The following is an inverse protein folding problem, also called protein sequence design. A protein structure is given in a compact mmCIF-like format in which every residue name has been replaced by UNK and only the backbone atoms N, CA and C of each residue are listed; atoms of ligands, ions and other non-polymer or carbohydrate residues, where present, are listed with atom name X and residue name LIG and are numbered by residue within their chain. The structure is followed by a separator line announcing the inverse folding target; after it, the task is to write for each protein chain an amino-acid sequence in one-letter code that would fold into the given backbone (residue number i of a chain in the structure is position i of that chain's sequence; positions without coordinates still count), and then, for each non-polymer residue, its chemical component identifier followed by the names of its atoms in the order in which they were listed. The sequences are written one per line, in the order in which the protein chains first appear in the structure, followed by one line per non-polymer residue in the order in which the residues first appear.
data_IF_099000709454
#
_entry.id   IF_099000709454
#
_cell.length_a   1.000
_cell.length_b   1.000
_cell.length_c   1.000
_cell.angle_alpha   90.00
_cell.angle_beta   90.00
_cell.angle_gamma   90.00
#
_symmetry.space_group_name_H-M   'P 1'
#
loop_
_entity.id
_entity.type
_entity.pdbx_description
1 polymer ?
#
# COMPACT_ATOMS: atom_id res chain seq x y z
N UNK A 1 15.05 -9.14 8.33
CA UNK A 1 14.61 -8.65 6.66
C UNK A 1 13.68 -10.12 6.09
N UNK A 2 12.46 -9.75 6.29
CA UNK A 2 11.75 -10.23 5.57
C UNK A 2 12.26 -11.22 4.48
N UNK A 3 11.94 -12.74 4.15
CA UNK A 3 12.13 -13.75 3.44
C UNK A 3 10.84 -13.73 2.84
N UNK A 4 10.88 -13.66 1.35
CA UNK A 4 9.74 -14.27 0.65
C UNK A 4 9.32 -15.69 0.09
N UNK A 5 8.51 -16.45 0.54
CA UNK A 5 8.40 -17.76 0.50
C UNK A 5 7.70 -17.87 -0.76
N UNK A 6 6.46 -18.00 -0.58
CA UNK A 6 5.54 -18.60 -1.65
C UNK A 6 5.06 -17.89 -2.49
N UNK A 7 4.62 -15.99 -1.65
CA UNK A 7 3.97 -15.44 -2.41
C UNK A 7 4.53 -13.96 -2.24
N UNK A 8 4.86 -13.31 -3.30
CA UNK A 8 6.13 -12.31 -3.95
C UNK A 8 5.21 -11.20 -3.63
N UNK A 9 4.08 -11.12 -3.23
CA UNK A 9 3.12 -10.04 -3.08
C UNK A 9 2.76 -10.07 -1.65
N UNK A 10 2.86 -10.45 -0.98
CA UNK A 10 2.90 -10.79 0.56
C UNK A 10 2.38 -9.88 0.87
N UNK A 11 3.74 -8.72 0.78
CA UNK A 11 3.77 -6.64 1.26
C UNK A 11 1.54 -6.26 1.09
N UNK A 12 1.74 -6.69 -0.53
CA UNK A 12 -0.06 -5.88 -0.40
C UNK A 12 -0.69 -6.67 1.16
N UNK A 13 -0.54 -8.04 0.87
CA UNK A 13 -1.55 -8.34 2.00
C UNK A 13 -0.98 -8.20 3.50
N UNK A 14 -0.14 -7.74 3.22
CA UNK A 14 0.49 -6.93 4.52
C UNK A 14 -0.35 -6.03 4.85
N UNK A 15 -0.15 -4.74 4.27
CA UNK A 15 -0.75 -3.62 4.01
C UNK A 15 -2.33 -3.48 4.35
N UNK A 16 -2.61 -4.84 3.27
CA UNK A 16 -4.28 -5.09 3.56
C UNK A 16 -4.88 -4.96 5.38
N UNK A 17 -3.88 -5.65 5.64
CA UNK A 17 -4.50 -6.31 7.04
C UNK A 17 -3.86 -5.18 8.11
N UNK A 18 -2.83 -4.24 7.71
CA UNK A 18 -2.20 -2.83 8.96
C UNK A 18 -3.73 -2.25 8.54
N UNK A 19 -4.40 -2.28 7.99
CA UNK A 19 -5.21 -1.04 7.29
C UNK A 19 -6.99 -1.41 7.73
N UNK A 20 -7.05 -2.73 7.78
CA UNK A 20 -8.57 -2.87 8.10
C UNK A 20 -9.00 -2.86 9.43
N UNK A 21 -7.84 -2.42 10.46
CA UNK A 21 -8.58 -1.59 11.32
C UNK A 21 -8.98 0.01 11.51
N UNK A 22 -8.86 0.35 10.50
CA UNK A 22 -9.71 1.39 10.12
C UNK A 22 -10.54 1.58 9.31
N UNK A 23 -11.21 -0.24 8.70
CA UNK A 23 -12.50 -0.54 8.32
C UNK A 23 -13.03 -0.57 9.47
N UNK A 24 -12.50 -1.33 10.77
CA UNK A 24 -13.16 -1.59 11.79
C UNK A 24 -14.04 -0.15 12.61
N UNK A 25 -13.01 0.65 12.16
CA UNK A 25 -13.29 2.37 13.23
C UNK A 25 -14.16 2.66 12.29
N UNK A 26 -14.51 2.72 11.34
CA UNK A 26 -15.34 3.28 10.27
C UNK A 26 -14.86 4.05 9.65
N UNK A 27 -13.61 4.34 9.51
CA UNK A 27 -12.74 5.45 9.21
C UNK A 27 -12.79 5.40 7.36
N UNK A 28 -12.43 4.07 7.39
CA UNK A 28 -12.75 3.76 5.82
C UNK A 28 -13.92 2.68 5.43
N UNK A 29 -14.64 2.58 4.54
CA UNK A 29 -15.53 1.72 4.30
C UNK A 29 -14.91 0.29 3.93
N UNK A 30 -13.95 -0.23 2.89
CA UNK A 30 -13.36 -1.04 2.37
C UNK A 30 -12.02 -0.74 1.74
N UNK A 31 -11.06 -1.68 2.47
CA UNK A 31 -10.12 -2.36 1.79
C UNK A 31 -9.67 -2.89 0.32
N UNK A 32 -9.07 -1.97 -0.67
CA UNK A 32 -9.32 -3.39 -1.96
C UNK A 32 -8.14 -3.84 -2.44
N UNK A 33 -7.42 -4.55 -2.71
CA UNK A 33 -6.09 -4.84 -3.55
C UNK A 33 -6.78 -4.28 -5.10
N UNK A 34 -5.75 -3.95 -5.75
CA UNK A 34 -6.01 -3.49 -7.45
C UNK A 34 -4.99 -4.29 -8.23
N UNK A 35 -5.12 -4.07 -9.31
CA UNK A 35 -3.95 -4.44 -10.12
C UNK A 35 -3.36 -3.52 -11.10
N UNK A 36 -4.51 -2.23 -11.09
CA UNK A 36 -3.92 -1.59 -11.82
C UNK A 36 -4.75 -0.18 -11.61
N UNK A 37 -3.99 1.54 -11.70
CA UNK A 37 -4.78 2.85 -11.69
C UNK A 37 -6.58 2.25 -12.23
N UNK A 38 -6.55 1.65 -12.98
CA UNK A 38 -7.96 2.20 -13.76
C UNK A 38 -9.11 1.31 -12.75
N UNK A 39 -8.96 0.41 -11.80
CA UNK A 39 -9.32 -0.51 -11.03
C UNK A 39 -9.69 0.39 -9.89
N UNK A 40 -9.05 1.30 -9.81
CA UNK A 40 -9.48 2.46 -8.50
C UNK A 40 -10.59 3.20 -8.91
N UNK A 41 -10.86 3.90 -10.41
CA UNK A 41 -12.02 4.24 -10.78
C UNK A 41 -12.81 3.63 -10.56
N UNK A 42 -13.18 2.39 -10.85
CA UNK A 42 -14.33 1.21 -11.54
C UNK A 42 -14.65 1.00 -10.09
N UNK A 43 -13.93 0.81 -8.77
CA UNK A 43 -14.70 0.65 -7.39
C UNK A 43 -14.58 1.21 -6.92
N UNK A 44 -14.70 2.76 -7.30
CA UNK A 44 -14.90 4.64 -6.48
C UNK A 44 -16.25 4.39 -6.07
N UNK A 45 -17.33 3.72 -6.20
CA UNK A 45 -18.46 3.27 -5.47
C UNK A 45 -18.77 3.44 -4.29
N UNK A 46 -17.53 3.08 -3.63
CA UNK A 46 -17.72 2.55 -1.78
C UNK A 46 -16.49 3.39 -1.38
N UNK A 47 -17.40 4.68 -1.17
CA UNK A 47 -16.06 5.39 -0.49
C UNK A 47 -16.32 5.70 1.48
N UNK A 48 -15.33 6.40 2.09
CA UNK A 48 -13.54 6.25 1.56
C UNK A 48 -13.56 5.05 1.27
N UNK A 49 -12.19 4.53 0.52
CA UNK A 49 -11.81 3.41 0.76
C UNK A 49 -10.36 3.49 0.52
N UNK A 50 -9.67 2.53 0.41
CA UNK A 50 -7.93 2.35 0.53
C UNK A 50 -7.79 1.50 -0.82
N UNK A 51 -6.85 1.91 -1.60
CA UNK A 51 -6.17 0.88 -2.96
C UNK A 51 -5.74 0.22 -2.98
N UNK A 52 -4.77 -0.68 -2.65
CA UNK A 52 -3.42 -1.22 -2.44
C UNK A 52 -2.85 -1.44 -4.02
N UNK A 53 -1.93 -1.19 -4.38
CA UNK A 53 -1.38 -1.50 -5.64
C UNK A 53 0.22 -1.62 -5.93
N UNK A 54 0.67 -2.78 -6.28
CA UNK A 54 1.87 -3.06 -6.05
C UNK A 54 2.58 -2.44 -7.28
N UNK A 55 4.00 -1.73 -7.20
CA UNK A 55 4.67 -1.06 -8.55
C UNK A 55 5.46 -1.02 -8.48
N UNK A 56 5.92 -1.97 -8.67
CA UNK A 56 7.27 -2.62 -8.83
C UNK A 56 8.26 -3.05 -7.78
N UNK A 57 9.49 -3.30 -8.40
CA UNK A 57 10.41 -3.20 -7.55
C UNK A 57 12.26 -3.00 -7.90
N UNK A 58 12.91 -2.67 -7.08
CA UNK A 58 14.08 -2.54 -7.54
C UNK A 58 15.04 -3.82 -6.73
N UNK A 59 16.47 -4.23 -7.63
CA UNK A 59 17.14 -4.84 -7.04
C UNK A 59 18.28 -3.92 -6.17
N UNK A 60 18.98 -4.60 -5.41
CA UNK A 60 20.33 -3.84 -4.78
C UNK A 60 21.39 -4.33 -6.16
N UNK A 61 22.17 -3.10 -5.86
CA UNK A 61 23.21 -3.58 -6.75
C UNK A 61 24.22 -4.77 -6.37
N UNK A 62 24.49 -5.29 -5.20
CA UNK A 62 25.39 -5.92 -5.03
C UNK A 62 24.69 -7.87 -4.74
N UNK A 63 24.32 -8.28 -5.93
CA UNK A 63 24.03 -9.44 -5.73
C UNK A 63 25.45 -10.59 -5.44
N UNK A 64 25.67 -10.53 -4.28
CA UNK A 64 26.58 -11.41 -3.73
C UNK A 64 26.28 -12.58 -3.37
N UNK A 65 26.91 -13.50 -4.50
CA UNK A 65 26.73 -14.99 -4.92
C UNK A 65 25.52 -15.19 -5.78
N UNK A 66 25.13 -14.39 -6.44
CA UNK A 66 24.31 -15.14 -7.35
C UNK A 66 22.76 -15.49 -6.94
N UNK A 67 22.29 -15.87 -5.60
CA UNK A 67 21.39 -17.15 -5.46
C UNK A 67 20.05 -15.73 -4.70
N UNK A 68 20.65 -15.13 -4.00
CA UNK A 68 19.79 -14.16 -2.97
C UNK A 68 19.75 -13.13 -3.25
N UNK A 69 19.10 -12.27 -3.42
CA UNK A 69 18.21 -10.89 -4.01
C UNK A 69 17.61 -10.01 -2.73
N UNK A 70 18.28 -9.01 -1.99
CA UNK A 70 17.58 -8.15 -1.86
C UNK A 70 16.86 -7.22 -2.50
N UNK A 71 15.56 -7.22 -2.40
CA UNK A 71 14.60 -6.25 -3.46
C UNK A 71 14.13 -5.39 -2.03
N UNK A 72 14.20 -4.01 -2.73
CA UNK A 72 12.79 -3.13 -2.37
C UNK A 72 11.77 -2.99 -3.04
N UNK A 73 10.41 -3.41 -2.71
CA UNK A 73 9.12 -2.82 -3.50
C UNK A 73 8.33 -1.79 -3.28
N UNK A 74 7.98 -1.35 -4.30
CA UNK A 74 7.29 0.04 -4.04
C UNK A 74 5.77 -0.32 -4.08
N UNK A 75 4.98 -0.07 -2.99
CA UNK A 75 3.52 -0.06 -3.23
C UNK A 75 2.81 0.72 -3.01
N UNK A 76 1.53 1.56 -3.54
CA UNK A 76 0.74 2.55 -3.63
C UNK A 76 -0.46 2.32 -2.87
N UNK A 77 -0.34 3.28 -2.00
CA UNK A 77 -2.10 3.12 -1.18
C UNK A 77 -2.54 4.48 -2.21
N UNK A 78 -3.83 4.37 -2.72
CA UNK A 78 -5.13 5.66 -2.87
C UNK A 78 -5.95 5.72 -2.15
N UNK A 79 -6.35 6.85 -1.52
CA UNK A 79 -7.43 7.04 -0.67
C UNK A 79 -8.44 7.67 -1.57
N UNK A 80 -9.68 6.73 -1.96
CA UNK A 80 -10.57 7.62 -2.64
C UNK A 80 -11.80 8.04 -1.95
N UNK A 81 -11.61 9.17 -1.75
CA UNK A 81 -13.27 9.83 -1.73
C UNK A 81 -14.11 10.91 -2.20
N UNK A 82 -15.33 10.34 -1.89
CA UNK A 82 -16.18 11.93 -2.91
C UNK A 82 -15.87 12.92 -2.81
N UNK A 83 -16.01 13.91 -3.55
CA UNK A 83 -16.27 15.48 -3.46
C UNK A 83 -17.80 15.90 -3.44
N UNK A 84 -18.09 15.78 -2.09
CA UNK A 84 -18.97 16.04 -1.49
C UNK A 84 -18.70 16.87 -0.06
N UNK A 85 -20.13 17.20 0.65
CA UNK A 85 -20.07 17.84 2.17
C UNK A 85 -19.04 17.09 2.96
N UNK A 86 -18.35 15.75 2.84
CA UNK A 86 -17.78 15.14 3.47
C UNK A 86 -15.74 15.74 2.55
N UNK A 87 -15.51 16.60 1.92
CA UNK A 87 -14.63 17.13 1.29
C UNK A 87 -13.60 17.13 2.18
N UNK A 88 -13.62 18.34 3.17
CA UNK A 88 -12.45 18.13 4.56
C UNK A 88 -12.28 17.07 5.40
N UNK A 89 -12.63 15.78 5.34
CA UNK A 89 -12.81 14.40 5.97
C UNK A 89 -11.17 13.96 5.21
N UNK A 90 -11.01 14.24 3.83
CA UNK A 90 -9.90 13.13 3.46
C UNK A 90 -8.34 14.02 4.06
N UNK A 91 -8.22 15.16 4.72
CA UNK A 91 -6.71 15.73 5.05
C UNK A 91 -6.97 14.64 6.06
N UNK A 92 -8.10 14.09 7.31
CA UNK A 92 -8.04 13.28 7.94
C UNK A 92 -7.94 11.83 7.98
N UNK A 93 -8.53 11.35 6.91
CA UNK A 93 -8.15 9.89 6.64
C UNK A 93 -6.68 10.43 6.26
N UNK A 94 -6.24 10.83 5.36
CA UNK A 94 -4.50 10.83 5.01
C UNK A 94 -3.59 10.84 6.28
N UNK A 95 -4.03 11.66 6.87
CA UNK A 95 -3.28 11.22 8.51
C UNK A 95 -3.02 9.74 8.72
N UNK A 96 -4.92 9.44 8.83
CA UNK A 96 -5.25 7.85 9.73
C UNK A 96 -4.60 7.20 8.64
N UNK A 97 -4.13 7.02 7.61
CA UNK A 97 -4.17 6.26 6.99
C UNK A 97 -2.23 6.00 6.66
N UNK A 98 -1.53 7.06 6.61
CA UNK A 98 -0.20 7.41 7.02
C UNK A 98 0.15 6.79 8.39
N UNK A 99 -0.89 7.41 9.50
CA UNK A 99 -0.05 6.58 10.73
C UNK A 99 -0.58 5.21 11.03
N UNK A 100 -1.46 4.44 10.22
CA UNK A 100 -1.34 3.11 9.93
C UNK A 100 -0.28 2.80 9.26
N UNK A 101 0.40 3.05 8.39
CA UNK A 101 1.66 2.16 7.30
C UNK A 101 2.74 2.50 7.63
N UNK A 102 2.73 4.11 7.63
CA UNK A 102 4.40 4.38 8.18
C UNK A 102 5.31 4.43 9.27
N UNK A 103 6.17 3.13 9.07
CA UNK A 103 7.31 3.00 10.09
C UNK A 103 6.64 1.48 10.66
N UNK A 104 5.47 0.62 10.18
CA UNK A 104 4.91 -0.06 10.87
C UNK A 104 5.21 -1.52 10.52
N UNK A 105 5.50 -2.70 11.28
CA UNK A 105 6.15 -4.12 10.76
C UNK A 105 4.65 -4.81 11.19
N UNK A 106 4.67 -5.94 10.49
CA UNK A 106 3.77 -7.17 10.77
C UNK A 106 4.18 -8.11 10.62
N UNK A 107 3.82 -9.37 11.42
CA UNK A 107 4.51 -10.54 10.92
C UNK A 107 3.42 -11.29 10.24
N UNK A 108 4.11 -12.24 9.84
CA UNK A 108 3.76 -12.75 8.49
C UNK A 108 4.45 -14.20 8.33
N UNK A 109 3.44 -15.11 8.71
CA UNK A 109 4.11 -16.71 8.56
C UNK A 109 5.50 -16.67 9.63
N UNK A 110 5.41 -16.05 10.33
CA UNK A 110 6.01 -16.24 11.67
C UNK A 110 7.49 -15.22 11.20
N UNK A 111 7.58 -14.43 10.31
CA UNK A 111 8.26 -13.71 10.28
C UNK A 111 7.95 -11.53 10.28
N UNK A 112 8.47 -11.31 10.37
CA UNK A 112 8.31 -9.71 10.77
C UNK A 112 8.23 -9.04 9.11
N UNK A 113 7.52 -8.23 8.64
CA UNK A 113 7.56 -8.24 7.28
C UNK A 113 6.99 -6.59 7.68
N UNK A 114 8.14 -5.72 6.87
CA UNK A 114 8.23 -3.94 7.40
C UNK A 114 9.61 -3.84 7.67
N UNK A 115 9.68 -2.54 8.12
CA UNK A 115 9.05 -1.40 7.73
C UNK A 115 8.75 -1.30 6.64
N UNK A 116 7.37 -0.30 6.47
CA UNK A 116 6.64 0.38 5.38
C UNK A 116 7.57 1.61 6.02
N UNK A 117 8.02 2.09 4.57
CA UNK A 117 9.26 3.58 4.51
C UNK A 117 8.29 4.68 3.72
N UNK A 118 8.01 5.62 4.22
CA UNK A 118 7.00 6.61 2.95
C UNK A 118 8.19 6.76 1.82
N UNK A 119 7.92 6.96 0.15
CA UNK A 119 8.66 7.15 -0.54
C UNK A 119 7.64 8.14 -1.58
N UNK A 120 8.66 8.97 -2.11
CA UNK A 120 7.58 9.80 -3.30
C UNK A 120 6.75 9.10 -4.22
N UNK A 121 5.81 9.65 -4.22
CA UNK A 121 4.51 8.63 -5.24
C UNK A 121 5.03 8.93 -6.66
N UNK A 122 5.19 7.87 -7.15
CA UNK A 122 5.29 8.29 -8.75
C UNK A 122 4.14 8.33 -9.42
N UNK A 123 3.02 8.61 -8.52
CA UNK A 123 1.71 9.62 -9.32
C UNK A 123 1.02 10.53 -8.81
N UNK A 124 0.08 11.51 -9.21
CA UNK A 124 -0.07 12.98 -8.38
C UNK A 124 -1.81 12.15 -8.54
N UNK A 125 -1.81 13.13 -7.23
CA UNK A 125 -3.66 13.36 -7.16
C UNK A 125 -4.43 13.65 -8.33
N UNK A 126 -5.58 13.02 -8.34
CA UNK A 126 -6.54 13.23 -8.92
C UNK A 126 -7.36 13.23 -9.01
N UNK A 127 -8.56 14.14 -9.63
CA UNK A 127 -9.67 14.72 -9.24
C UNK A 127 -10.75 14.12 -10.36
N UNK A 128 -11.94 13.83 -10.36
CA UNK A 128 -13.11 13.92 -10.95
C UNK A 128 -13.61 14.74 -10.83
N UNK A 129 -15.16 14.88 -11.39
CA UNK A 129 -16.19 15.81 -10.87
C UNK A 129 -17.05 15.01 -9.58
N UNK A 130 -16.56 13.74 -9.18
CA UNK A 130 -17.27 13.34 -8.31
C UNK A 130 -16.36 12.44 -7.24
N UNK A 131 -14.89 12.24 -7.25
CA UNK A 131 -14.02 11.45 -6.35
C UNK A 131 -12.81 12.31 -6.74
N UNK A 132 -12.16 12.05 -5.46
CA UNK A 132 -11.05 12.76 -5.28
C UNK A 132 -10.07 11.59 -4.82
N UNK A 133 -8.54 11.48 -5.78
CA UNK A 133 -8.02 10.14 -5.59
C UNK A 133 -6.47 10.61 -5.05
N UNK A 134 -5.93 10.53 -3.26
CA UNK A 134 -4.91 10.73 -2.88
C UNK A 134 -3.78 9.07 -3.03
N UNK A 135 -2.89 9.60 -3.87
CA UNK A 135 -1.85 8.35 -3.98
C UNK A 135 -0.88 8.91 -2.76
N UNK A 136 -0.39 7.16 -1.88
CA UNK A 136 0.30 7.47 -0.83
C UNK A 136 2.05 6.17 -1.48
N UNK A 137 2.68 6.52 -1.25
CA UNK A 137 3.92 5.72 -1.84
C UNK A 137 4.48 4.95 -0.29
N UNK A 138 4.63 3.98 -0.47
CA UNK A 138 5.63 3.45 0.67
C UNK A 138 6.05 1.89 -0.09
N UNK A 139 7.44 1.98 0.67
CA UNK A 139 8.51 0.78 0.16
C UNK A 139 8.92 0.13 1.20
N UNK A 140 8.86 -1.53 1.10
CA UNK A 140 9.76 -1.93 1.62
C UNK A 140 11.04 -3.11 1.48
N UNK A 141 11.67 -3.65 2.12
CA UNK A 141 12.89 -4.38 1.60
C UNK A 141 12.38 -5.90 2.43
N UNK A 142 12.72 -6.64 1.14
CA UNK A 142 12.34 -7.85 1.11
C UNK A 142 13.75 -8.97 0.96
N UNK A 143 13.98 -10.19 0.72
CA UNK A 143 14.57 -10.85 0.39
C UNK A 143 14.43 -12.18 -0.31
N UNK A 144 14.50 -12.64 -1.20
CA UNK A 144 14.30 -13.46 -1.93
C UNK A 144 15.61 -14.29 -2.66
N UNK A 145 15.38 -15.61 -2.20
CA UNK A 145 16.46 -16.62 -2.20
C UNK A 145 15.56 -17.88 -3.64
N UNK A 146 15.84 -17.94 -4.46
CA UNK A 146 15.50 -19.18 -5.13
C UNK A 146 15.64 -20.89 -4.54
N UNK A 147 15.02 -21.63 -4.90
CA UNK A 147 15.33 -22.89 -4.36
C UNK A 147 15.35 -24.23 -5.11
#
# INVERSE_FOLDING_TARGET
MFEIKDNYLAAGDALTQILEPLVTSQKLKKVYQANELSEVDERSQITPAAHVLYMGDTLADTAQGGNTSQIKQTWLVVLACRLSIHEGQAGELLVSLLNAIVGKSIAVDGQMLGPFVRVNSPVKPRFTKSHCYYPVAVSVQLRFKPS
#
